data_IF_644503780282
#
_entry.id   IF_644503780282
#
_cell.length_a   1.000
_cell.length_b   1.000
_cell.length_c   1.000
_cell.angle_alpha   90.00
_cell.angle_beta   90.00
_cell.angle_gamma   90.00
#
_symmetry.space_group_name_H-M   'P 1'
#
loop_
_entity.id
_entity.type
_entity.pdbx_description
1 polymer ?
#
# COMPACT_ATOMS: atom_id res chain seq x y z
N UNK A 1 -47.62 11.61 -35.95
CA UNK A 1 -46.53 11.41 -34.56
C UNK A 1 -47.11 10.96 -33.76
N UNK A 2 -46.28 9.53 -32.81
CA UNK A 2 -46.42 9.17 -31.56
C UNK A 2 -45.63 9.76 -31.02
N UNK A 3 -45.70 10.09 -29.53
CA UNK A 3 -44.62 10.75 -29.20
C UNK A 3 -44.43 10.41 -27.23
N UNK A 4 -43.44 9.76 -26.77
CA UNK A 4 -43.10 9.37 -25.93
C UNK A 4 -42.53 10.06 -24.78
N UNK A 5 -42.92 10.42 -23.42
CA UNK A 5 -42.27 10.69 -22.12
C UNK A 5 -40.47 10.74 -22.51
N UNK A 6 -39.51 11.76 -21.04
CA UNK A 6 -38.63 11.98 -21.05
C UNK A 6 -37.90 11.01 -20.59
N UNK A 7 -39.29 9.91 -19.28
CA UNK A 7 -39.35 8.23 -18.80
C UNK A 7 -39.38 7.32 -19.66
N UNK A 8 -39.69 6.86 -20.35
CA UNK A 8 -40.30 6.16 -21.44
C UNK A 8 -38.89 6.51 -22.17
N UNK A 9 -38.31 7.28 -22.84
CA UNK A 9 -37.69 7.50 -23.84
C UNK A 9 -36.03 7.04 -22.75
N UNK A 10 -36.02 7.36 -21.55
CA UNK A 10 -35.38 7.19 -20.46
C UNK A 10 -34.86 5.55 -20.40
N UNK A 11 -35.89 4.77 -20.06
CA UNK A 11 -36.21 3.31 -20.26
C UNK A 11 -36.34 2.77 -21.16
N UNK A 12 -36.67 3.54 -22.81
CA UNK A 12 -36.03 2.70 -24.02
C UNK A 12 -34.01 2.83 -24.16
N UNK A 13 -33.60 3.72 -23.51
CA UNK A 13 -32.57 4.35 -23.85
C UNK A 13 -31.25 3.18 -22.43
N UNK A 14 -31.77 2.97 -21.83
CA UNK A 14 -31.44 2.96 -20.28
C UNK A 14 -30.51 4.16 -19.51
N UNK A 15 -31.18 5.58 -20.18
CA UNK A 15 -30.60 6.71 -19.26
C UNK A 15 -32.07 6.99 -17.97
N UNK A 16 -31.02 7.92 -17.15
CA UNK A 16 -31.77 8.66 -16.68
C UNK A 16 -32.44 9.97 -17.04
N UNK A 17 -33.44 9.69 -15.86
CA UNK A 17 -34.48 10.70 -17.37
C UNK A 17 -34.02 12.12 -17.38
N UNK A 18 -33.20 12.52 -16.45
CA UNK A 18 -32.13 14.15 -16.48
C UNK A 18 -31.38 14.01 -17.51
N UNK A 19 -30.73 12.88 -17.90
CA UNK A 19 -30.05 12.82 -19.28
C UNK A 19 -30.47 13.65 -20.44
N UNK A 20 -31.90 12.68 -20.50
CA UNK A 20 -32.82 12.37 -21.27
C UNK A 20 -33.04 13.69 -21.85
N UNK A 21 -33.97 14.96 -20.46
CA UNK A 21 -33.82 16.48 -20.36
C UNK A 21 -33.11 17.12 -21.05
N UNK A 22 -31.57 16.64 -20.74
CA UNK A 22 -30.38 17.45 -20.96
C UNK A 22 -30.17 17.25 -22.64
N UNK A 23 -30.29 16.31 -23.18
CA UNK A 23 -30.29 15.86 -24.64
C UNK A 23 -31.72 16.77 -25.45
N UNK A 24 -32.82 16.43 -24.42
CA UNK A 24 -33.64 17.47 -25.43
C UNK A 24 -33.49 18.93 -25.65
N UNK A 25 -32.91 19.60 -24.32
CA UNK A 25 -32.85 20.69 -24.19
C UNK A 25 -31.37 21.51 -24.91
N UNK A 26 -30.18 19.97 -25.34
CA UNK A 26 -28.81 20.61 -26.39
C UNK A 26 -29.61 20.37 -27.59
N UNK A 27 -30.92 20.13 -28.11
CA UNK A 27 -31.30 20.08 -29.46
C UNK A 27 -30.60 18.73 -30.30
N UNK A 28 -30.44 17.65 -29.51
CA UNK A 28 -29.65 16.46 -29.63
C UNK A 28 -30.14 15.22 -30.43
N UNK A 29 -31.85 15.41 -30.17
CA UNK A 29 -33.14 14.79 -30.19
C UNK A 29 -33.94 15.19 -31.32
N UNK A 30 -33.88 14.90 -32.59
CA UNK A 30 -34.56 15.68 -33.53
C UNK A 30 -35.54 15.19 -33.69
N UNK A 31 -36.73 16.40 -33.87
CA UNK A 31 -38.19 16.33 -33.49
C UNK A 31 -38.64 16.39 -32.20
N UNK A 32 -37.67 16.53 -30.92
CA UNK A 32 -38.27 16.67 -29.46
C UNK A 32 -38.72 18.16 -29.34
N UNK A 33 -40.26 18.17 -29.23
CA UNK A 33 -40.92 19.41 -28.90
C UNK A 33 -40.80 19.77 -27.12
N UNK A 34 -40.84 21.08 -26.65
CA UNK A 34 -41.25 21.09 -25.45
C UNK A 34 -42.66 22.13 -25.45
N UNK A 35 -43.78 21.50 -24.75
CA UNK A 35 -44.98 22.00 -24.70
C UNK A 35 -45.46 21.86 -23.25
N UNK A 36 -44.85 23.69 -22.82
CA UNK A 36 -45.37 23.80 -21.41
C UNK A 36 -43.76 23.39 -20.58
N UNK A 37 -43.99 22.18 -19.72
CA UNK A 37 -43.28 21.69 -18.64
C UNK A 37 -42.57 20.53 -19.47
N UNK A 38 -43.66 19.45 -20.11
CA UNK A 38 -42.65 18.60 -20.95
C UNK A 38 -42.14 18.78 -22.51
N UNK A 39 -41.30 17.48 -22.14
CA UNK A 39 -41.32 17.10 -23.40
C UNK A 39 -41.50 15.73 -24.07
N UNK A 40 -41.85 16.41 -25.46
CA UNK A 40 -42.69 14.93 -26.08
C UNK A 40 -41.35 14.55 -27.10
N UNK A 41 -40.84 13.54 -27.03
CA UNK A 41 -39.47 13.07 -27.63
C UNK A 41 -40.75 11.89 -29.18
N UNK A 42 -40.11 12.05 -30.44
CA UNK A 42 -40.76 11.20 -31.19
C UNK A 42 -40.60 9.67 -31.06
N UNK A 43 -41.73 8.85 -31.01
CA UNK A 43 -41.35 7.69 -30.49
C UNK A 43 -39.70 6.81 -31.53
N UNK A 44 -40.05 7.32 -33.01
CA UNK A 44 -38.52 7.07 -33.73
C UNK A 44 -37.45 7.66 -33.65
N UNK A 45 -37.29 8.20 -32.21
CA UNK A 45 -36.03 9.09 -32.28
C UNK A 45 -35.15 7.90 -31.86
N UNK A 46 -33.54 8.09 -31.98
CA UNK A 46 -32.96 7.07 -31.73
C UNK A 46 -32.27 8.22 -30.39
N UNK A 47 -31.34 7.47 -29.90
CA UNK A 47 -30.78 7.40 -28.62
C UNK A 47 -29.34 8.38 -29.25
N UNK A 48 -29.13 9.98 -28.57
CA UNK A 48 -28.12 10.48 -29.52
C UNK A 48 -26.75 9.97 -28.72
N UNK A 49 -25.42 10.30 -29.87
CA UNK A 49 -24.54 10.06 -29.51
C UNK A 49 -24.03 10.40 -27.52
N UNK A 50 -23.56 9.94 -27.04
CA UNK A 50 -22.98 10.58 -26.06
C UNK A 50 -21.47 11.05 -26.13
N UNK A 51 -21.21 12.16 -26.26
CA UNK A 51 -19.68 12.98 -26.68
C UNK A 51 -19.30 13.10 -25.42
N UNK A 52 -19.44 12.37 -24.52
CA UNK A 52 -18.94 12.66 -23.08
C UNK A 52 -17.19 11.69 -22.69
N UNK A 53 -17.91 10.61 -23.64
CA UNK A 53 -17.08 9.42 -24.48
C UNK A 53 -16.71 9.21 -25.60
N UNK A 54 -15.34 9.54 -25.77
CA UNK A 54 -14.53 9.29 -26.81
C UNK A 54 -15.12 7.70 -27.10
N UNK A 55 -15.39 7.21 -28.16
CA UNK A 55 -15.53 6.11 -28.97
C UNK A 55 -13.91 5.96 -28.70
N UNK A 56 -12.77 5.42 -27.84
CA UNK A 56 -11.85 4.12 -27.81
C UNK A 56 -11.94 3.11 -29.17
N UNK A 57 -11.53 3.19 -30.18
CA UNK A 57 -12.14 1.51 -30.90
C UNK A 57 -12.04 0.76 -30.19
N UNK A 58 -12.60 0.00 -30.15
CA UNK A 58 -12.85 -1.24 -29.67
C UNK A 58 -11.71 -2.11 -30.55
N UNK A 59 -10.58 -2.56 -29.61
CA UNK A 59 -10.02 -3.63 -29.76
C UNK A 59 -10.55 -4.15 -28.93
N UNK A 60 -10.94 -5.79 -29.74
CA UNK A 60 -11.56 -6.83 -28.78
C UNK A 60 -10.54 -7.23 -27.63
N UNK A 61 -10.66 -7.07 -26.71
CA UNK A 61 -9.64 -7.31 -25.85
C UNK A 61 -10.22 -9.04 -25.32
N UNK A 62 -10.37 -9.55 -26.34
CA UNK A 62 -9.97 -11.39 -25.70
C UNK A 62 -8.83 -11.62 -25.13
N UNK A 63 -9.22 -11.88 -23.63
CA UNK A 63 -8.14 -12.34 -22.61
C UNK A 63 -8.12 -11.64 -21.54
N UNK A 64 -8.98 -12.29 -20.39
CA UNK A 64 -8.02 -11.81 -19.10
C UNK A 64 -6.89 -12.08 -19.12
N UNK A 65 -6.36 -11.16 -19.14
CA UNK A 65 -4.76 -10.74 -18.97
C UNK A 65 -4.72 -11.13 -17.29
N UNK A 66 -4.78 -12.35 -16.82
CA UNK A 66 -3.77 -12.63 -15.91
C UNK A 66 -2.87 -13.05 -16.26
N UNK A 67 -2.24 -12.55 -16.00
CA UNK A 67 0.03 -12.48 -15.75
C UNK A 67 0.07 -13.78 -16.63
N UNK A 68 0.41 -14.48 -18.26
CA UNK A 68 0.77 -15.14 -18.63
C UNK A 68 2.18 -15.03 -18.39
N UNK A 69 3.34 -16.23 -17.44
CA UNK A 69 3.91 -15.95 -16.97
C UNK A 69 5.13 -14.89 -17.68
N UNK A 70 5.96 -14.20 -17.33
CA UNK A 70 7.03 -13.79 -18.40
C UNK A 70 7.54 -14.41 -18.73
N UNK A 71 8.15 -15.43 -18.59
CA UNK A 71 8.19 -16.61 -19.31
C UNK A 71 7.62 -17.35 -21.00
N UNK A 72 6.00 -17.05 -20.72
CA UNK A 72 5.19 -17.42 -21.98
C UNK A 72 5.15 -16.46 -22.92
N UNK A 73 5.46 -15.03 -22.23
CA UNK A 73 5.49 -13.92 -23.33
C UNK A 73 7.07 -13.77 -23.79
N UNK A 74 7.88 -14.36 -23.14
CA UNK A 74 9.44 -14.34 -24.09
C UNK A 74 9.06 -15.46 -25.14
N UNK A 75 8.56 -16.55 -24.65
CA UNK A 75 8.11 -17.39 -25.93
C UNK A 75 7.29 -17.80 -26.97
N UNK A 76 6.53 -16.56 -27.09
CA UNK A 76 5.97 -16.27 -27.86
C UNK A 76 6.33 -14.80 -29.05
N UNK A 77 7.37 -13.88 -28.19
CA UNK A 77 8.18 -12.62 -28.82
C UNK A 77 9.46 -13.09 -29.42
N UNK A 78 10.23 -13.92 -28.98
CA UNK A 78 11.27 -14.72 -29.41
C UNK A 78 11.53 -14.61 -30.86
N UNK A 79 10.82 -14.65 -31.96
CA UNK A 79 10.60 -14.63 -33.40
C UNK A 79 10.23 -13.19 -34.31
N UNK A 80 9.91 -12.38 -33.33
CA UNK A 80 9.60 -10.67 -33.97
C UNK A 80 11.21 -10.25 -33.44
N UNK A 81 11.66 -9.46 -34.57
CA UNK A 81 12.90 -8.90 -34.33
C UNK A 81 13.13 -7.46 -33.57
N UNK A 82 12.67 -7.34 -32.51
CA UNK A 82 12.28 -6.31 -31.81
C UNK A 82 11.55 -6.38 -30.76
N UNK A 83 11.77 -7.64 -29.59
CA UNK A 83 11.18 -7.41 -28.08
C UNK A 83 12.36 -6.32 -27.59
N UNK A 84 11.98 -5.48 -26.81
CA UNK A 84 12.53 -4.44 -26.06
C UNK A 84 13.07 -5.41 -24.88
N UNK A 85 12.95 -6.12 -24.18
CA UNK A 85 13.12 -6.67 -22.97
C UNK A 85 13.99 -8.20 -23.63
N UNK A 86 14.21 -8.26 -24.83
CA UNK A 86 15.19 -9.81 -25.31
C UNK A 86 16.41 -9.50 -24.23
N UNK A 87 16.93 -8.49 -24.62
CA UNK A 87 18.49 -8.89 -23.67
C UNK A 87 18.64 -8.20 -22.38
N UNK A 88 17.29 -8.17 -21.68
CA UNK A 88 17.86 -8.47 -20.20
C UNK A 88 18.28 -9.44 -19.72
N UNK A 89 17.88 -10.91 -19.89
CA UNK A 89 18.44 -11.79 -19.44
C UNK A 89 19.65 -11.83 -20.13
N UNK A 90 20.08 -11.91 -21.01
CA UNK A 90 21.57 -11.87 -21.85
C UNK A 90 22.54 -11.07 -21.39
N UNK A 91 22.04 -10.03 -20.88
CA UNK A 91 22.88 -8.67 -20.29
C UNK A 91 23.35 -8.52 -18.81
N UNK A 92 23.93 -9.60 -18.41
CA UNK A 92 24.08 -9.63 -16.97
C UNK A 92 24.25 -8.08 -16.39
N UNK A 93 25.19 -7.64 -16.83
CA UNK A 93 25.49 -6.09 -16.25
C UNK A 93 24.52 -5.33 -16.51
N UNK A 94 22.87 -5.10 -17.11
CA UNK A 94 21.89 -4.71 -17.23
C UNK A 94 21.00 -5.27 -16.24
N UNK A 95 20.95 -6.44 -16.02
CA UNK A 95 20.03 -7.34 -14.78
C UNK A 95 20.83 -6.19 -13.59
N UNK A 96 22.50 -6.76 -13.19
CA UNK A 96 23.32 -6.51 -12.19
C UNK A 96 22.44 -4.56 -11.80
N UNK A 97 22.59 -3.88 -12.78
CA UNK A 97 22.46 -2.55 -12.69
C UNK A 97 21.04 -1.88 -11.74
N UNK A 98 19.83 -3.30 -12.38
CA UNK A 98 18.57 -3.06 -12.34
C UNK A 98 18.68 -3.22 -10.10
N UNK A 99 19.24 -4.65 -10.11
CA UNK A 99 19.09 -4.83 -8.36
C UNK A 99 19.98 -4.21 -8.15
N UNK A 100 20.92 -3.48 -8.22
CA UNK A 100 21.83 -2.16 -7.57
C UNK A 100 21.15 -1.12 -7.31
N UNK A 101 20.57 -1.00 -8.43
CA UNK A 101 19.65 0.24 -8.23
C UNK A 101 17.64 0.33 -8.23
N UNK A 102 17.62 -1.31 -7.49
CA UNK A 102 16.38 -1.36 -7.13
C UNK A 102 15.62 -0.27 -5.97
N UNK A 103 15.06 0.20 -5.86
CA UNK A 103 14.57 1.96 -4.85
C UNK A 103 14.09 1.02 -3.16
N UNK A 104 14.31 -0.07 -3.26
CA UNK A 104 14.26 -0.53 -1.51
C UNK A 104 15.31 -0.99 -1.57
N UNK A 105 15.56 -0.83 -0.41
CA UNK A 105 16.84 -1.77 0.19
C UNK A 105 16.51 -3.45 0.01
N UNK A 106 17.57 -4.07 -0.27
CA UNK A 106 17.62 -5.71 -0.65
C UNK A 106 19.35 -5.96 -0.09
N UNK A 107 19.07 -6.94 0.29
CA UNK A 107 20.11 -7.70 0.18
C UNK A 107 20.49 -9.50 -0.09
N UNK A 108 21.32 -10.14 -0.77
CA UNK A 108 21.31 -11.14 -1.40
C UNK A 108 22.42 -12.00 0.15
N UNK A 109 21.78 -13.19 0.20
CA UNK A 109 22.59 -14.11 0.95
C UNK A 109 23.14 -15.24 0.53
N UNK A 110 23.99 -16.13 0.72
CA UNK A 110 24.55 -17.67 0.29
C UNK A 110 23.56 -18.26 1.10
N UNK A 111 23.25 -19.93 1.04
CA UNK A 111 22.83 -20.79 1.59
C UNK A 111 23.16 -20.85 3.41
N UNK A 112 23.88 -20.37 3.44
CA UNK A 112 25.07 -20.66 4.58
C UNK A 112 24.72 -19.37 5.48
N UNK A 113 24.09 -18.40 4.84
CA UNK A 113 23.87 -17.25 5.48
C UNK A 113 24.63 -15.74 5.35
N UNK A 114 25.84 -15.83 4.92
CA UNK A 114 26.99 -15.10 4.11
C UNK A 114 26.03 -14.64 2.99
N UNK A 115 26.31 -12.87 3.63
CA UNK A 115 25.86 -11.49 3.07
C UNK A 115 26.71 -11.58 1.38
N UNK A 116 25.89 -12.06 0.50
CA UNK A 116 27.37 -11.54 -0.67
C UNK A 116 26.84 -10.33 -1.24
N UNK A 117 25.49 -9.64 -1.18
CA UNK A 117 25.47 -8.54 -1.52
C UNK A 117 24.20 -7.79 -1.11
N UNK A 118 24.31 -5.93 -1.09
CA UNK A 118 23.26 -4.75 -0.71
C UNK A 118 23.49 -4.11 -1.89
N UNK A 119 21.75 -3.60 -2.08
CA UNK A 119 22.10 -2.46 -3.13
C UNK A 119 21.97 -1.74 -2.39
N UNK A 120 21.58 -0.48 -3.40
CA UNK A 120 22.83 1.27 -2.84
C UNK A 120 21.39 1.55 -1.93
N UNK A 121 20.13 1.32 -1.98
CA UNK A 121 19.08 1.36 -1.18
C UNK A 121 19.24 0.92 0.29
N UNK A 122 19.91 -0.10 0.86
CA UNK A 122 20.20 -0.47 1.99
C UNK A 122 21.42 0.12 2.10
N UNK A 123 22.66 0.82 2.08
CA UNK A 123 23.93 1.51 2.55
C UNK A 123 23.49 2.47 2.43
N UNK A 124 22.23 3.11 1.99
CA UNK A 124 21.93 4.44 2.51
C UNK A 124 20.66 4.44 3.66
N UNK A 125 20.44 3.57 3.70
CA UNK A 125 19.61 3.20 4.93
C UNK A 125 20.30 2.92 6.39
N UNK A 126 21.57 2.00 5.76
CA UNK A 126 22.13 2.22 7.30
C UNK A 126 23.19 3.37 7.52
N UNK A 127 23.18 4.00 6.55
CA UNK A 127 24.03 5.67 6.81
C UNK A 127 25.78 5.00 6.39
N UNK A 128 26.26 4.08 5.87
CA UNK A 128 27.19 3.58 5.64
C UNK A 128 27.90 3.82 4.46
N UNK A 129 28.97 4.45 4.39
CA UNK A 129 29.41 4.64 2.91
C UNK A 129 30.51 3.96 2.66
N UNK A 130 30.55 2.61 3.11
CA UNK A 130 31.72 1.45 2.96
C UNK A 130 30.74 0.49 2.31
N UNK A 131 31.09 -0.83 1.30
CA UNK A 131 30.82 -2.10 0.92
C UNK A 131 31.52 -2.92 2.04
N UNK A 132 32.10 -2.73 3.01
CA UNK A 132 33.38 -3.48 3.70
C UNK A 132 32.12 -4.20 4.55
N UNK A 133 31.07 -3.76 4.94
CA UNK A 133 30.01 -4.22 5.22
C UNK A 133 29.36 -5.48 4.91
N UNK A 134 30.36 -5.79 3.60
CA UNK A 134 29.08 -7.61 3.25
C UNK A 134 30.23 -8.10 4.03
N UNK A 135 31.77 -8.39 4.32
CA UNK A 135 32.82 -8.97 4.50
C UNK A 135 32.24 -9.96 5.59
N UNK A 136 32.08 -10.61 6.16
CA UNK A 136 32.33 -11.36 7.55
C UNK A 136 30.91 -11.15 7.93
N UNK A 137 30.17 -10.82 7.06
CA UNK A 137 28.65 -11.11 8.06
C UNK A 137 27.48 -11.93 7.40
N UNK A 138 27.34 -12.49 8.97
CA UNK A 138 26.36 -14.03 8.04
C UNK A 138 25.46 -13.73 9.19
N UNK A 139 23.77 -13.52 8.06
CA UNK A 139 22.80 -13.51 8.92
C UNK A 139 22.36 -14.29 9.98
N UNK A 140 22.43 -15.55 10.09
CA UNK A 140 22.21 -17.13 10.29
C UNK A 140 22.95 -17.21 11.65
N UNK A 141 24.43 -16.51 11.91
CA UNK A 141 24.92 -16.29 13.25
C UNK A 141 24.75 -15.21 13.61
N UNK A 142 24.01 -14.26 13.25
CA UNK A 142 23.69 -12.80 14.24
C UNK A 142 23.27 -13.55 15.55
N UNK A 143 24.06 -12.55 16.71
CA UNK A 143 23.45 -13.50 18.47
C UNK A 143 22.13 -12.34 18.30
N UNK A 144 22.01 -11.38 17.80
CA UNK A 144 21.08 -10.52 17.94
C UNK A 144 19.62 -11.05 17.27
N UNK A 145 19.54 -11.92 16.07
CA UNK A 145 18.25 -12.32 15.95
C UNK A 145 16.66 -12.33 17.11
N UNK A 146 17.01 -13.28 17.80
CA UNK A 146 16.21 -13.12 19.38
C UNK A 146 15.50 -11.59 19.67
N UNK A 147 16.37 -10.91 19.66
CA UNK A 147 16.14 -9.52 20.18
C UNK A 147 15.75 -8.43 19.35
N UNK A 148 15.67 -8.60 18.04
CA UNK A 148 15.38 -8.08 16.92
C UNK A 148 14.20 -8.91 16.40
N UNK A 149 13.47 -9.81 17.66
CA UNK A 149 12.03 -10.66 16.64
C UNK A 149 12.34 -11.27 15.47
N UNK A 150 13.45 -11.55 14.77
CA UNK A 150 13.44 -12.23 13.36
C UNK A 150 14.24 -13.30 13.14
N UNK A 151 14.17 -14.03 14.58
CA UNK A 151 15.19 -15.68 14.44
C UNK A 151 14.60 -16.51 13.38
N UNK A 152 12.68 -16.27 14.03
CA UNK A 152 11.80 -17.60 13.23
C UNK A 152 11.70 -17.18 12.15
N UNK A 153 11.78 -15.71 11.47
CA UNK A 153 11.75 -15.06 10.43
C UNK A 153 13.07 -15.46 9.24
N UNK A 154 14.49 -15.47 9.71
CA UNK A 154 15.47 -16.20 9.17
C UNK A 154 15.64 -17.79 9.43
N UNK A 155 14.87 -18.72 10.39
CA UNK A 155 15.09 -19.76 10.21
C UNK A 155 13.83 -20.50 8.99
N UNK A 156 13.11 -19.56 8.78
CA UNK A 156 12.17 -20.40 8.15
C UNK A 156 12.33 -19.77 6.58
N UNK A 157 13.27 -18.65 6.14
CA UNK A 157 13.16 -18.41 5.14
C UNK A 157 14.40 -19.01 4.26
N UNK A 158 15.07 -19.91 5.35
CA UNK A 158 16.76 -20.78 4.80
C UNK A 158 16.09 -22.47 5.21
N UNK A 159 14.58 -22.31 5.26
CA UNK A 159 13.95 -23.89 4.99
C UNK A 159 13.85 -23.67 4.00
N UNK A 160 13.50 -22.92 2.74
CA UNK A 160 13.34 -22.14 1.27
C UNK A 160 11.69 -22.10 1.68
N UNK A 161 11.00 -21.43 2.90
CA UNK A 161 9.72 -20.60 2.63
C UNK A 161 10.02 -18.92 1.86
N UNK A 162 9.02 -18.72 1.65
CA UNK A 162 8.59 -17.38 1.41
C UNK A 162 8.03 -16.80 2.79
N UNK A 163 8.79 -16.07 3.36
CA UNK A 163 8.49 -14.97 4.78
C UNK A 163 8.57 -13.67 4.66
N UNK A 164 6.93 -13.35 5.46
CA UNK A 164 7.15 -11.98 5.72
C UNK A 164 7.05 -11.97 7.02
N UNK A 165 7.55 -10.84 7.41
CA UNK A 165 7.44 -9.94 8.90
C UNK A 165 7.20 -8.48 8.44
N UNK A 166 5.85 -8.08 9.31
CA UNK A 166 5.92 -6.74 9.42
C UNK A 166 5.55 -5.75 10.41
N UNK A 167 6.37 -4.75 10.29
CA UNK A 167 5.93 -3.74 10.91
C UNK A 167 7.62 -3.71 12.27
N UNK A 168 8.09 -4.27 11.89
CA UNK A 168 9.39 -4.60 12.80
C UNK A 168 10.33 -3.33 13.13
N UNK A 169 10.69 -3.37 14.39
CA UNK A 169 11.43 -1.83 14.60
C UNK A 169 12.73 -2.35 14.63
N UNK A 170 13.71 -1.54 13.86
CA UNK A 170 14.91 -1.32 13.17
C UNK A 170 15.91 -0.57 14.25
N UNK A 171 16.66 -1.14 14.64
CA UNK A 171 18.01 -1.36 15.84
C UNK A 171 18.53 0.01 15.25
N UNK A 172 18.51 0.91 14.41
CA UNK A 172 18.52 2.36 13.71
C UNK A 172 20.44 2.17 14.57
N UNK A 173 19.90 2.64 15.78
CA UNK A 173 21.69 2.96 16.35
C UNK A 173 22.63 1.74 16.47
N UNK A 174 21.95 0.52 16.43
CA UNK A 174 23.13 -0.71 16.69
C UNK A 174 23.45 -0.33 15.54
N UNK A 175 22.57 -0.41 14.22
CA UNK A 175 23.45 -0.62 12.75
C UNK A 175 24.24 0.32 12.57
N UNK A 176 24.01 1.97 12.84
CA UNK A 176 24.85 2.86 12.51
C UNK A 176 25.82 3.06 13.10
N UNK A 177 26.49 2.06 14.28
CA UNK A 177 27.43 2.21 15.59
C UNK A 177 28.11 0.98 14.64
N UNK A 178 27.55 0.20 14.33
CA UNK A 178 28.29 -1.20 13.65
C UNK A 178 28.75 -0.68 12.45
N UNK A 179 27.82 0.11 11.84
CA UNK A 179 28.22 0.46 10.32
C UNK A 179 28.51 1.66 9.92
N UNK A 180 28.64 2.51 10.42
CA UNK A 180 29.16 3.90 10.27
C UNK A 180 30.19 4.23 10.98
N UNK A 181 30.28 3.36 12.44
CA UNK A 181 31.17 4.23 13.42
C UNK A 181 30.73 5.50 14.03
N UNK A 182 30.00 6.22 13.43
CA UNK A 182 29.31 7.34 13.93
C UNK A 182 28.35 7.10 15.74
N UNK A 183 28.94 7.56 16.78
CA UNK A 183 28.06 7.12 18.00
C UNK A 183 26.84 8.68 18.18
N UNK A 184 26.50 9.51 17.42
CA UNK A 184 25.39 10.31 17.32
C UNK A 184 24.00 9.75 17.77
N UNK A 185 23.46 10.08 18.81
CA UNK A 185 22.26 9.86 19.29
C UNK A 185 21.25 10.10 18.42
N UNK A 186 20.49 9.58 17.65
CA UNK A 186 19.62 9.90 16.35
C UNK A 186 17.99 9.57 17.40
N UNK A 187 17.55 10.85 17.41
CA UNK A 187 16.22 11.09 17.65
C UNK A 187 15.20 10.81 16.42
N UNK A 188 15.37 9.36 16.09
CA UNK A 188 14.28 9.11 15.14
C UNK A 188 14.15 7.20 15.19
N UNK A 189 13.19 6.88 14.82
CA UNK A 189 12.54 5.14 14.77
C UNK A 189 11.92 5.00 13.70
N UNK A 190 12.21 3.71 13.52
CA UNK A 190 11.99 2.97 12.12
C UNK A 190 11.58 1.85 12.32
N UNK A 191 10.33 1.62 11.67
CA UNK A 191 9.85 0.45 11.17
C UNK A 191 9.38 0.09 9.62
N UNK A 192 9.74 -1.43 9.55
CA UNK A 192 10.06 -1.88 8.04
C UNK A 192 9.19 -3.18 8.02
N UNK A 193 8.90 -3.75 7.03
CA UNK A 193 7.94 -4.96 6.96
C UNK A 193 9.36 -5.13 5.85
N UNK A 194 9.50 -6.67 6.61
CA UNK A 194 10.61 -7.57 5.13
C UNK A 194 9.77 -8.77 4.62
N UNK A 195 10.32 -9.09 3.94
CA UNK A 195 9.92 -10.17 2.70
C UNK A 195 11.43 -10.74 2.32
N UNK A 196 11.64 -11.86 3.31
CA UNK A 196 12.75 -13.31 2.26
C UNK A 196 11.99 -14.73 1.45
N UNK A 197 12.51 -14.41 0.29
CA UNK A 197 12.19 -15.60 -0.59
C UNK A 197 13.48 -16.19 -1.28
N UNK A 198 13.52 -17.16 -1.31
CA UNK A 198 14.79 -18.34 -1.74
C UNK A 198 14.86 -18.50 -3.31
N UNK A 199 15.61 -18.49 -3.67
CA UNK A 199 15.96 -18.58 -5.24
C UNK A 199 17.21 -19.67 -5.36
N UNK A 200 15.95 -20.61 -6.32
CA UNK A 200 16.60 -21.70 -6.52
C UNK A 200 17.23 -21.66 -8.27
N UNK A 201 18.36 -23.00 -7.85
CA UNK A 201 18.86 -23.74 -8.94
C UNK A 201 18.34 -24.21 -9.73
N UNK A 202 19.19 -24.66 -11.18
CA UNK A 202 17.83 -26.15 -12.32
C UNK A 202 17.74 -27.13 -10.96
N UNK A 203 18.56 -27.24 -10.06
CA UNK A 203 18.06 -28.64 -9.54
C UNK A 203 17.43 -28.50 -8.16
N UNK A 204 16.34 -27.49 -8.13
CA UNK A 204 15.44 -26.81 -7.42
C UNK A 204 15.92 -26.60 -5.93
N UNK A 205 17.83 -26.81 -5.72
CA UNK A 205 18.21 -26.37 -4.42
C UNK A 205 18.27 -24.60 -4.05
N UNK A 206 18.21 -24.17 -3.00
CA UNK A 206 18.58 -22.64 -2.46
C UNK A 206 19.73 -22.10 -2.70
N UNK A 207 19.71 -21.54 -4.13
CA UNK A 207 21.04 -20.96 -4.23
C UNK A 207 21.25 -19.38 -3.58
N UNK A 208 20.44 -18.93 -3.16
CA UNK A 208 20.18 -17.31 -2.61
C UNK A 208 18.88 -17.15 -1.98
N UNK A 209 19.30 -16.75 -1.06
CA UNK A 209 17.98 -15.90 -0.39
C UNK A 209 18.27 -14.22 -0.13
N UNK A 210 16.59 -14.03 -0.99
CA UNK A 210 16.61 -12.27 -1.14
C UNK A 210 15.87 -12.07 -0.08
N UNK A 211 15.89 -10.93 0.57
CA UNK A 211 15.68 -10.21 1.49
C UNK A 211 15.38 -8.70 0.97
N UNK A 212 14.46 -8.23 0.85
CA UNK A 212 13.82 -6.92 0.59
C UNK A 212 13.13 -6.25 2.15
N UNK A 213 13.54 -4.98 2.04
CA UNK A 213 12.75 -4.09 3.12
C UNK A 213 11.97 -3.56 2.38
N UNK A 214 10.74 -2.82 3.07
CA UNK A 214 9.94 -1.46 3.02
C UNK A 214 9.89 -1.03 4.57
N UNK A 215 10.00 0.56 4.28
CA UNK A 215 9.66 1.17 5.67
C UNK A 215 8.17 1.08 5.86
N UNK A 216 7.85 0.81 7.11
CA UNK A 216 5.83 0.60 7.15
C UNK A 216 5.76 2.14 7.69
N UNK A 217 6.83 2.55 9.19
CA UNK A 217 6.78 3.72 9.72
C UNK A 217 7.75 4.46 9.81
N UNK A 218 7.97 5.84 9.75
CA UNK A 218 8.93 6.37 10.24
C UNK A 218 8.81 7.75 11.24
N UNK A 219 9.66 7.79 12.39
CA UNK A 219 9.20 9.05 13.19
C UNK A 219 10.86 9.68 13.45
N UNK A 220 10.63 10.73 13.05
CA UNK A 220 11.40 12.05 13.65
C UNK A 220 11.30 13.16 14.22
N UNK A 221 12.11 13.74 14.82
CA UNK A 221 11.12 14.86 15.75
C UNK A 221 12.41 14.94 17.14
N UNK A 222 11.12 14.97 17.57
CA UNK A 222 11.67 15.12 19.12
C UNK A 222 11.04 13.98 20.01
N UNK A 223 12.21 13.49 20.71
CA UNK A 223 12.27 12.17 21.30
C UNK A 223 10.45 11.88 21.97
N UNK A 224 9.60 12.55 22.74
CA UNK A 224 8.85 12.66 23.47
C UNK A 224 7.42 12.73 22.30
N UNK A 225 8.01 12.97 21.41
CA UNK A 225 6.61 13.03 20.60
C UNK A 225 6.65 11.33 19.88
N UNK A 226 7.89 10.99 19.40
CA UNK A 226 8.49 9.71 18.87
C UNK A 226 7.68 8.91 20.06
N UNK A 227 8.30 8.37 21.03
CA UNK A 227 7.67 7.58 21.59
C UNK A 227 6.40 7.98 21.87
N UNK A 228 5.90 8.91 21.77
CA UNK A 228 4.36 9.09 21.98
C UNK A 228 3.80 8.23 21.46
N UNK A 229 3.85 8.15 19.26
CA UNK A 229 3.83 7.76 18.56
C UNK A 229 3.78 6.02 18.54
N UNK A 230 5.27 5.90 18.69
CA UNK A 230 5.14 4.51 19.19
C UNK A 230 4.28 3.75 20.31
N UNK A 231 4.50 3.98 21.55
CA UNK A 231 3.27 3.41 22.37
C UNK A 231 1.84 3.89 21.71
N UNK A 232 1.08 4.47 21.51
CA UNK A 232 -0.25 4.84 20.94
C UNK A 232 -0.23 3.59 19.34
N UNK A 233 0.71 3.44 18.36
CA UNK A 233 0.78 2.82 17.40
C UNK A 233 0.56 1.14 17.84
N UNK A 234 1.62 1.05 18.81
CA UNK A 234 1.51 -0.15 19.66
C UNK A 234 0.57 -0.94 20.64
N UNK A 235 -0.35 -0.09 21.36
CA UNK A 235 -1.43 -0.25 21.78
C UNK A 235 -2.51 0.35 21.58
N UNK A 236 -2.48 0.60 20.41
CA UNK A 236 -3.92 1.11 19.25
C UNK A 236 -5.17 0.25 19.70
N UNK A 237 -4.81 -0.99 19.96
CA UNK A 237 -6.39 -1.99 20.45
C UNK A 237 -6.47 -1.45 22.36
N UNK A 238 -5.62 -0.74 23.10
CA UNK A 238 -6.10 -0.21 24.30
C UNK A 238 -7.03 0.92 24.20
N UNK A 239 -7.74 1.03 25.10
CA UNK A 239 -8.81 2.52 25.12
C UNK A 239 -7.24 3.44 25.53
N UNK A 240 -7.63 4.52 25.16
CA UNK A 240 -6.99 5.54 24.97
C UNK A 240 -6.49 5.76 26.32
N UNK A 241 -5.59 6.29 26.87
CA UNK A 241 -5.06 6.74 28.32
C UNK A 241 -4.14 8.41 28.16
N UNK A 242 -4.54 9.25 28.17
CA UNK A 242 -3.67 10.50 28.47
C UNK A 242 -2.39 10.56 29.47
N UNK A 243 -3.33 9.88 30.40
CA UNK A 243 -1.91 10.14 31.94
C UNK A 243 -1.14 9.51 31.96
N UNK A 244 -1.34 7.47 31.30
CA UNK A 244 -0.86 6.66 30.96
C UNK A 244 0.67 7.40 29.94
N UNK A 245 0.27 7.81 28.79
CA UNK A 245 1.05 8.38 27.48
C UNK A 245 2.01 9.90 28.11
N UNK A 246 1.12 10.30 29.32
CA UNK A 246 2.58 11.85 29.95
C UNK A 246 3.09 11.25 30.95
N UNK A 247 3.04 9.87 31.10
CA UNK A 247 3.68 9.12 32.19
C UNK A 247 4.83 9.02 31.57
N UNK A 248 5.00 7.65 30.37
CA UNK A 248 5.76 7.20 29.56
C UNK A 248 6.93 8.25 28.65
N UNK A 249 6.55 9.34 29.04
CA UNK A 249 7.39 10.59 28.63
C UNK A 249 8.02 11.79 29.67
N UNK A 250 7.48 10.98 30.72
CA UNK A 250 7.95 12.17 32.18
C UNK A 250 7.12 13.41 31.66
N UNK A 251 5.99 13.89 31.27
CA UNK A 251 5.57 14.95 31.77
C UNK A 251 4.20 15.01 32.37
N UNK A 252 3.66 16.46 32.22
CA UNK A 252 2.17 16.65 32.82
C UNK A 252 1.46 15.82 31.25
N UNK A 253 0.01 15.81 31.67
CA UNK A 253 -1.07 15.36 30.36
C UNK A 253 -1.18 17.05 29.65
N UNK A 254 -1.33 17.90 30.06
CA UNK A 254 -1.34 19.22 29.34
C UNK A 254 -0.37 19.67 28.53
N UNK A 255 1.09 19.70 29.10
CA UNK A 255 2.07 19.66 28.51
C UNK A 255 2.25 19.00 27.68
N UNK A 256 1.96 17.90 27.62
CA UNK A 256 2.60 16.47 26.37
C UNK A 256 1.58 17.03 25.57
N UNK A 257 0.61 17.19 25.76
CA UNK A 257 -0.77 17.58 24.42
C UNK A 257 0.10 18.75 23.75
N UNK A 258 0.10 19.70 24.36
CA UNK A 258 0.37 20.79 23.63
C UNK A 258 1.83 20.55 23.19
N UNK A 259 2.64 20.07 23.53
CA UNK A 259 4.20 19.55 22.50
C UNK A 259 3.79 18.88 21.71
N UNK A 260 3.05 17.83 21.75
CA UNK A 260 2.63 16.50 20.76
C UNK A 260 1.81 17.36 19.15
N UNK A 261 0.65 18.55 19.85
CA UNK A 261 0.04 19.37 18.71
C UNK A 261 0.83 20.10 18.24
N UNK A 262 1.79 21.14 18.81
CA UNK A 262 2.87 21.69 18.05
C UNK A 262 3.54 21.03 17.01
N UNK A 263 4.11 19.64 17.30
CA UNK A 263 5.22 19.14 16.55
C UNK A 263 4.37 18.44 15.49
N UNK A 264 3.32 17.68 15.98
CA UNK A 264 2.71 16.56 14.94
C UNK A 264 1.23 17.44 14.41
N UNK A 265 0.98 18.65 14.32
CA UNK A 265 -0.44 19.53 13.82
C UNK A 265 -1.69 18.92 14.68
N UNK A 266 -1.69 17.96 15.19
CA UNK A 266 -2.84 17.67 16.39
C UNK A 266 -2.43 16.70 17.48
N UNK A 267 -3.28 16.56 18.56
CA UNK A 267 -3.87 15.91 19.36
C UNK A 267 -3.14 14.35 19.50
N UNK A 268 -2.93 13.95 20.75
CA UNK A 268 -2.81 12.43 20.89
C UNK A 268 -3.70 11.98 20.59
N UNK A 269 -4.99 12.26 21.15
CA UNK A 269 -6.15 11.29 21.05
C UNK A 269 -6.76 11.58 19.56
N UNK A 270 -6.13 12.79 18.70
CA UNK A 270 -6.50 12.78 17.05
C UNK A 270 -6.03 11.55 16.35
N UNK A 271 -4.15 11.67 17.10
CA UNK A 271 -3.41 10.84 15.92
C UNK A 271 -4.02 9.33 16.45
N UNK A 272 -4.46 9.01 17.89
CA UNK A 272 -4.95 7.50 18.16
C UNK A 272 -5.94 6.96 16.83
N UNK A 273 -7.06 8.29 17.11
CA UNK A 273 -7.94 7.76 16.31
C UNK A 273 -7.84 7.70 14.61
N UNK A 274 -6.97 8.67 14.42
CA UNK A 274 -6.34 8.08 12.83
C UNK A 274 -5.50 6.88 12.57
N UNK A 275 -4.88 6.40 13.82
CA UNK A 275 -4.11 4.95 13.61
C UNK A 275 -5.29 3.56 13.67
N UNK A 276 -6.62 4.04 14.16
CA UNK A 276 -7.61 2.83 14.48
C UNK A 276 -8.21 2.95 13.09
N UNK A 277 -7.85 4.56 12.44
CA UNK A 277 -8.66 4.77 11.22
C UNK A 277 -7.85 3.77 9.96
N UNK A 278 -7.03 3.93 9.83
CA UNK A 278 -6.02 3.35 8.97
C UNK A 278 -5.87 1.53 9.29
N UNK A 279 -6.00 1.35 10.73
CA UNK A 279 -6.14 -0.11 10.56
C UNK A 279 -7.00 -0.82 10.21
N UNK A 280 -8.93 0.34 10.56
CA UNK A 280 -10.18 -0.28 9.66
C UNK A 280 -9.94 -0.08 7.82
N UNK A 281 -9.25 0.70 7.47
CA UNK A 281 -8.76 0.58 5.93
C UNK A 281 -8.11 -0.48 5.59
N UNK A 282 -6.87 -1.41 6.86
CA UNK A 282 -6.69 -2.66 6.25
C UNK A 282 -7.17 -3.62 6.04
N UNK A 283 -7.80 -3.68 7.36
CA UNK A 283 -9.33 -4.77 7.37
C UNK A 283 -10.11 -4.93 6.78
N UNK A 284 -10.80 -3.46 6.30
CA UNK A 284 -12.01 -3.40 5.70
C UNK A 284 -11.61 -4.37 4.16
N UNK A 285 -10.61 -3.99 3.59
CA UNK A 285 -9.93 -5.15 2.19
C UNK A 285 -10.16 -6.66 2.71
N UNK A 286 -10.14 -7.11 3.82
CA UNK A 286 -10.42 -8.58 3.53
C UNK A 286 -12.06 -9.16 3.76
N UNK A 287 -12.15 -9.66 2.30
CA UNK A 287 -13.71 -10.23 2.39
C UNK A 287 -13.88 -11.12 3.40
N UNK A 288 -12.85 -11.79 3.97
CA UNK A 288 -13.50 -13.01 4.76
C UNK A 288 -14.19 -11.90 5.78
N UNK A 289 -13.91 -11.08 6.37
CA UNK A 289 -14.13 -10.10 7.72
C UNK A 289 -15.64 -9.60 6.97
N UNK A 290 -16.84 -9.95 7.87
CA UNK A 290 -17.96 -8.93 7.88
C UNK A 290 -17.63 -7.47 8.62
N UNK A 291 -17.89 -6.40 7.83
CA UNK A 291 -18.28 -4.69 8.47
C UNK A 291 -18.18 -5.22 9.96
N UNK A 292 -19.17 -5.78 10.66
CA UNK A 292 -19.46 -5.39 11.99
C UNK A 292 -17.92 -6.47 12.61
N UNK A 293 -17.46 -7.39 12.29
CA UNK A 293 -16.37 -8.11 12.33
C UNK A 293 -15.14 -7.20 12.40
N UNK A 294 -14.72 -6.75 11.47
CA UNK A 294 -13.56 -5.50 11.18
C UNK A 294 -13.43 -4.63 12.29
N UNK A 295 -14.74 -3.69 12.66
CA UNK A 295 -15.14 -2.94 13.69
C UNK A 295 -14.62 -3.49 15.25
N UNK A 296 -15.39 -4.85 15.34
CA UNK A 296 -15.03 -5.35 16.69
C UNK A 296 -13.34 -5.79 16.71
N UNK A 297 -12.68 -6.11 15.28
CA UNK A 297 -11.27 -6.41 15.91
C UNK A 297 -10.36 -5.47 15.63
N UNK A 298 -11.29 -4.22 15.66
CA UNK A 298 -10.29 -2.79 15.45
C UNK A 298 -10.41 -2.13 16.74
N UNK A 299 -11.49 -2.94 18.04
CA UNK A 299 -12.24 -2.17 19.53
C UNK A 299 -12.83 -1.41 18.89
N UNK A 300 -13.65 -1.03 18.08
CA UNK A 300 -14.52 0.07 17.50
C UNK A 300 -15.76 0.15 17.56
N UNK A 301 -16.71 1.25 17.90
CA UNK A 301 -18.20 1.13 17.32
C UNK A 301 -18.33 1.80 15.83
N UNK A 302 -19.61 0.73 15.50
CA UNK A 302 -19.90 0.91 13.81
C UNK A 302 -20.16 2.28 13.93
N UNK A 303 -21.23 2.62 14.82
CA UNK A 303 -21.71 3.07 14.91
C UNK A 303 -21.39 4.74 16.19
N UNK A 304 -20.15 4.45 16.35
CA UNK A 304 -19.56 5.43 17.21
C UNK A 304 -18.96 6.69 16.52
N UNK A 305 -17.90 7.52 16.94
CA UNK A 305 -17.63 8.17 16.55
C UNK A 305 -15.99 7.95 15.44
N UNK A 306 -16.08 6.60 15.72
CA UNK A 306 -14.94 6.79 14.64
C UNK A 306 -15.42 6.35 13.34
N UNK A 307 -16.46 6.08 13.27
CA UNK A 307 -17.03 5.33 11.50
C UNK A 307 -17.27 7.10 11.19
N UNK A 308 -17.70 7.79 11.78
CA UNK A 308 -18.04 9.27 11.20
C UNK A 308 -16.90 10.01 10.74
N UNK A 309 -15.87 9.47 12.08
CA UNK A 309 -14.13 10.40 11.31
C UNK A 309 -13.73 9.84 10.15
N UNK A 310 -14.19 8.39 10.20
CA UNK A 310 -13.50 7.71 8.85
C UNK A 310 -14.67 7.94 7.38
N UNK A 311 -15.87 8.28 7.24
CA UNK A 311 -15.95 9.20 6.68
C UNK A 311 -15.70 10.14 6.38
N UNK A 312 -15.80 11.41 7.61
CA UNK A 312 -15.21 12.72 7.14
C UNK A 312 -13.70 12.93 6.26
N UNK A 313 -12.82 11.74 6.93
CA UNK A 313 -10.98 11.95 6.37
C UNK A 313 -11.21 10.59 5.24
N UNK A 314 -11.81 9.86 4.74
CA UNK A 314 -11.62 9.40 3.56
C UNK A 314 -12.88 9.63 2.62
N UNK A 315 -13.88 10.45 3.12
CA UNK A 315 -14.76 11.00 2.00
C UNK A 315 -15.96 9.76 1.57
N UNK A 316 -16.03 8.69 2.13
CA UNK A 316 -17.05 7.88 2.16
C UNK A 316 -16.89 6.83 3.56
N UNK A 317 -18.25 6.11 3.01
CA UNK A 317 -18.19 5.15 4.57
C UNK A 317 -17.87 3.94 4.47
N UNK A 318 -17.28 2.93 5.45
CA UNK A 318 -16.57 2.07 5.49
C UNK A 318 -17.47 1.00 4.66
N UNK A 319 -18.09 0.42 4.08
CA UNK A 319 -19.00 -0.11 3.52
C UNK A 319 -18.85 0.26 2.06
N UNK A 320 -18.88 1.65 1.65
CA UNK A 320 -18.90 2.11 0.26
C UNK A 320 -17.09 1.88 0.04
N UNK A 321 -16.18 2.22 1.12
CA UNK A 321 -14.61 1.82 0.73
C UNK A 321 -14.47 0.11 0.40
N UNK A 322 -15.08 -0.68 1.41
CA UNK A 322 -14.86 -2.07 1.54
C UNK A 322 -15.16 -1.95 -0.22
N UNK A 323 -16.19 -2.07 -0.73
CA UNK A 323 -17.40 -2.28 -2.06
C UNK A 323 -16.18 -1.69 -2.84
N UNK A 324 -15.81 -0.76 -3.08
CA UNK A 324 -14.38 0.25 -3.75
C UNK A 324 -13.10 -0.39 -4.09
N UNK A 325 -12.62 -1.30 -2.75
CA UNK A 325 -11.22 -2.10 -2.78
C UNK A 325 -11.57 -3.52 -3.03
N UNK A 326 -12.78 -4.00 -3.22
CA UNK A 326 -12.41 -5.07 -3.21
C UNK A 326 -13.61 -5.79 -4.21
N UNK A 327 -14.32 -4.66 -5.03
CA UNK A 327 -15.23 -5.18 -6.33
C UNK A 327 -13.84 -5.35 -7.42
N UNK A 328 -13.40 -6.14 -7.67
CA UNK A 328 -12.71 -6.44 -9.03
C UNK A 328 -13.65 -6.45 -10.63
#
# INVERSE_FOLDING_TARGET
>A
MDYMTVKEAGEKWGLGSRIVTLYCAEGKINGAVKKGNLWLIPEDAVKPEDRRRKKASIKEETGSAVSQDIYDLYEQSKHQDSWPFESLYENKELFAQIIKHFPYPLHICAPDGTMLFANEAFFEFVKSPTRELIKGNNIRNNPNLDRWGVKDFVRRSYQGEIVHAYDLRVPLQELIEKYSGNAELLSESLYHNMTAFPIRDAHHKIAYIVTVFTTSRYYQGRDEVIRGKEYIDEHWKEEFDIDKLSGIVHMSRYHYTRLFKQHTGITPYTYYQDVKISKLKEKLCDINLSITQVFDECCVDYNGNISKKFKQKIGMTPSQYRAMMTQK
#
